data_IF_268897228574
#
_entry.id   IF_268897228574
#
_cell.length_a   1.000
_cell.length_b   1.000
_cell.length_c   1.000
_cell.angle_alpha   90.00
_cell.angle_beta   90.00
_cell.angle_gamma   90.00
#
_symmetry.space_group_name_H-M   'P 1'
#
loop_
_entity.id
_entity.type
_entity.pdbx_description
1 polymer ?
#
# COMPACT_ATOMS: atom_id res chain seq x y z
N UNK A 1 35.75 -14.23 -26.47
CA UNK A 1 35.79 -13.25 -24.84
C UNK A 1 34.15 -13.30 -24.93
N UNK A 2 33.37 -13.07 -24.00
CA UNK A 2 32.14 -13.15 -23.64
C UNK A 2 32.49 -12.24 -22.41
N UNK A 3 31.57 -10.79 -22.82
CA UNK A 3 31.68 -9.89 -21.68
C UNK A 3 30.14 -10.21 -21.19
N UNK A 4 29.97 -10.78 -20.15
CA UNK A 4 28.69 -10.94 -19.30
C UNK A 4 28.45 -9.23 -18.89
N UNK A 5 27.44 -8.89 -18.99
CA UNK A 5 27.44 -7.55 -18.63
C UNK A 5 26.24 -7.76 -17.13
N UNK A 6 27.48 -7.00 -15.80
CA UNK A 6 26.94 -7.11 -14.23
C UNK A 6 26.00 -6.08 -14.93
N UNK A 7 24.83 -6.68 -14.86
CA UNK A 7 23.40 -6.24 -14.03
C UNK A 7 23.43 -5.44 -12.53
N UNK A 8 23.90 -4.34 -12.17
CA UNK A 8 23.99 -3.44 -11.34
C UNK A 8 22.93 -3.80 -10.61
N UNK A 9 22.18 -4.60 -9.88
CA UNK A 9 21.12 -4.20 -8.75
C UNK A 9 20.91 -2.79 -7.94
N UNK A 10 20.01 -1.89 -8.50
CA UNK A 10 20.06 -0.55 -8.22
C UNK A 10 19.01 -0.54 -6.36
N UNK A 11 19.57 0.22 -5.70
CA UNK A 11 19.04 0.15 -4.76
C UNK A 11 17.48 0.21 -4.58
N UNK A 12 16.58 -0.22 -3.43
CA UNK A 12 15.25 0.28 -4.00
C UNK A 12 15.16 1.99 -3.90
N UNK A 13 16.01 2.53 -3.07
CA UNK A 13 16.05 3.65 -3.00
C UNK A 13 16.09 4.58 -4.35
N UNK A 14 17.12 3.94 -5.22
CA UNK A 14 17.58 4.18 -6.94
C UNK A 14 16.22 3.75 -7.34
N UNK A 15 15.73 2.20 -7.38
CA UNK A 15 14.76 2.12 -8.17
C UNK A 15 13.08 2.97 -7.90
N UNK A 16 12.77 3.46 -6.54
CA UNK A 16 12.16 4.10 -6.20
C UNK A 16 12.83 5.90 -7.21
N UNK A 17 13.65 6.31 -6.99
CA UNK A 17 13.87 7.72 -7.44
C UNK A 17 13.88 7.45 -9.03
N UNK A 18 14.36 6.48 -9.71
CA UNK A 18 14.08 6.19 -11.18
C UNK A 18 12.33 6.00 -11.76
N UNK A 19 11.95 5.29 -10.57
CA UNK A 19 10.62 5.19 -10.98
C UNK A 19 9.57 6.53 -10.75
N UNK A 20 10.45 7.56 -10.85
CA UNK A 20 9.68 8.59 -9.74
C UNK A 20 9.68 9.76 -11.27
N UNK A 21 11.03 9.42 -11.73
CA UNK A 21 11.03 10.33 -12.97
C UNK A 21 10.65 10.20 -14.48
N UNK A 22 10.20 8.94 -14.63
CA UNK A 22 9.81 8.35 -15.59
C UNK A 22 8.16 8.58 -15.89
N UNK A 23 7.23 9.29 -14.80
CA UNK A 23 5.85 8.99 -15.12
C UNK A 23 5.16 10.22 -14.30
N UNK A 24 5.67 11.53 -14.62
CA UNK A 24 5.54 12.73 -13.87
C UNK A 24 3.92 13.26 -14.92
N UNK A 25 3.94 13.09 -15.91
CA UNK A 25 2.01 14.04 -16.20
C UNK A 25 1.29 12.75 -16.04
N UNK A 26 0.97 11.50 -16.22
CA UNK A 26 -0.52 11.04 -16.00
C UNK A 26 -0.56 10.57 -14.57
N UNK A 27 0.44 10.73 -13.86
CA UNK A 27 0.35 9.92 -12.53
C UNK A 27 -0.54 11.18 -11.53
N UNK A 28 -0.44 12.95 -11.88
CA UNK A 28 -0.82 13.59 -11.02
C UNK A 28 -2.73 13.40 -11.42
N UNK A 29 -3.17 13.23 -12.45
CA UNK A 29 -4.65 13.09 -12.36
C UNK A 29 -5.07 11.46 -11.63
N UNK A 30 -4.06 10.68 -11.77
CA UNK A 30 -4.70 9.44 -11.46
C UNK A 30 -4.51 9.61 -9.84
N UNK A 31 -2.95 10.08 -9.32
CA UNK A 31 -3.20 9.82 -7.91
C UNK A 31 -4.22 10.96 -6.96
N UNK A 32 -4.68 11.82 -7.82
CA UNK A 32 -6.00 12.42 -6.81
C UNK A 32 -6.85 11.61 -7.13
N UNK A 33 -7.38 11.29 -8.13
CA UNK A 33 -8.29 9.85 -8.15
C UNK A 33 -8.28 9.22 -7.16
N UNK A 34 -7.35 8.30 -7.08
CA UNK A 34 -7.28 7.17 -5.91
C UNK A 34 -7.45 7.96 -4.51
N UNK A 35 -6.87 9.33 -4.21
CA UNK A 35 -6.56 9.53 -2.90
C UNK A 35 -8.18 10.00 -2.34
N UNK A 36 -9.35 10.66 -3.55
CA UNK A 36 -10.46 10.53 -3.19
C UNK A 36 -10.84 9.36 -3.25
N UNK A 37 -10.95 7.80 -4.11
CA UNK A 37 -11.79 6.90 -3.62
C UNK A 37 -10.75 6.50 -2.19
N UNK A 38 -9.80 6.42 -1.70
CA UNK A 38 -9.48 6.22 -0.20
C UNK A 38 -9.85 7.09 0.62
N UNK A 39 -10.20 8.47 0.65
CA UNK A 39 -10.95 9.48 1.29
C UNK A 39 -12.70 8.65 1.60
N UNK A 40 -13.10 8.85 0.42
CA UNK A 40 -14.40 7.65 -0.04
C UNK A 40 -14.88 6.90 0.88
N UNK A 41 -13.67 5.77 0.60
CA UNK A 41 -13.69 4.34 1.60
C UNK A 41 -13.73 4.76 2.72
N UNK A 42 -12.89 5.72 3.49
CA UNK A 42 -12.64 6.01 4.92
C UNK A 42 -14.07 6.78 5.38
N UNK A 43 -14.62 7.44 4.39
CA UNK A 43 -15.96 7.39 4.68
C UNK A 43 -17.50 7.05 4.99
N UNK A 44 -16.78 6.27 4.27
CA UNK A 44 -17.92 4.76 3.75
C UNK A 44 -17.79 3.94 4.79
N UNK A 45 -16.61 3.44 5.49
CA UNK A 45 -16.11 3.13 6.73
C UNK A 45 -16.55 3.54 7.83
N UNK A 46 -16.73 4.96 7.84
CA UNK A 46 -17.00 5.64 8.81
C UNK A 46 -18.62 5.80 9.16
N UNK A 47 -19.68 5.80 7.98
CA UNK A 47 -20.99 5.44 8.41
C UNK A 47 -21.30 4.35 8.65
N UNK A 48 -20.76 3.12 8.26
CA UNK A 48 -21.37 1.85 8.07
C UNK A 48 -20.74 1.17 9.81
N UNK A 49 -19.89 2.25 10.32
CA UNK A 49 -18.82 1.08 11.49
C UNK A 49 -19.48 2.31 12.80
N UNK A 50 -20.02 3.78 12.28
CA UNK A 50 -19.96 4.64 13.51
C UNK A 50 -19.21 5.34 13.90
N UNK A 51 -17.96 4.97 13.65
CA UNK A 51 -16.41 4.91 14.06
C UNK A 51 -15.97 6.38 12.79
N UNK A 52 -15.73 7.37 14.10
CA UNK A 52 -15.02 9.01 13.13
C UNK A 52 -13.58 8.51 12.11
N UNK A 53 -14.44 8.89 10.86
CA UNK A 53 -12.96 8.55 9.63
C UNK A 53 -11.83 8.92 10.48
N UNK A 54 -11.27 9.58 11.40
CA UNK A 54 -10.12 10.23 11.79
C UNK A 54 -9.44 9.01 13.02
N UNK A 55 -10.30 8.58 13.41
CA UNK A 55 -10.09 7.31 14.26
C UNK A 55 -9.65 6.00 13.75
N UNK A 56 -10.17 6.05 12.31
CA UNK A 56 -9.97 4.53 11.51
C UNK A 56 -8.58 4.24 11.13
N UNK A 57 -7.67 3.30 11.68
CA UNK A 57 -6.49 2.82 11.02
C UNK A 57 -6.87 1.59 10.04
N UNK A 58 -6.32 1.53 8.77
CA UNK A 58 -6.59 0.55 7.92
C UNK A 58 -4.86 -0.16 7.86
N UNK A 59 -4.88 -1.46 8.53
CA UNK A 59 -3.58 -2.39 8.64
C UNK A 59 -3.31 -3.38 7.26
N UNK A 60 -2.78 -3.21 7.13
CA UNK A 60 -2.06 -4.59 6.01
C UNK A 60 -1.04 -5.21 6.30
N UNK A 61 -0.91 -6.83 6.94
CA UNK A 61 0.07 -7.10 7.56
C UNK A 61 0.20 -8.11 5.92
N UNK A 62 1.46 -9.01 6.09
CA UNK A 62 1.67 -9.95 5.10
C UNK A 62 1.58 -11.25 5.98
N UNK A 63 0.83 -12.61 5.00
CA UNK A 63 0.93 -13.66 5.57
C UNK A 63 1.75 -14.38 4.78
N UNK A 64 1.91 -16.07 4.95
CA UNK A 64 2.63 -16.68 3.86
C UNK A 64 1.30 -17.12 2.60
N UNK A 65 1.94 -16.39 1.50
CA UNK A 65 0.94 -16.74 0.10
C UNK A 65 0.22 -15.50 -0.14
N UNK A 66 -0.28 -14.75 0.85
CA UNK A 66 -0.82 -14.03 0.64
C UNK A 66 -1.14 -12.57 1.82
N UNK A 67 -1.63 -11.18 1.40
CA UNK A 67 -1.88 -10.56 2.55
C UNK A 67 -3.44 -10.67 3.09
N UNK A 68 -3.17 -9.75 4.41
CA UNK A 68 -4.90 -9.77 5.28
C UNK A 68 -4.44 -8.41 5.87
N UNK A 69 -5.60 -7.12 5.12
CA UNK A 69 -6.03 -6.13 5.64
C UNK A 69 -7.42 -6.46 6.64
N UNK A 70 -6.49 -5.10 7.94
CA UNK A 70 -8.04 -4.86 8.38
C UNK A 70 -8.32 -3.63 8.70
N UNK A 71 -9.37 -3.11 9.25
CA UNK A 71 -9.88 -1.99 9.64
C UNK A 71 -9.64 -2.24 11.48
N UNK A 72 -9.25 -1.23 12.15
CA UNK A 72 -8.99 -1.13 13.42
C UNK A 72 -9.21 0.28 13.96
N UNK A 73 -9.87 -0.19 15.47
CA UNK A 73 -10.10 1.31 16.30
C UNK A 73 -9.46 0.61 17.65
N UNK A 74 -8.91 1.83 17.73
CA UNK A 74 -8.17 2.08 19.56
C UNK A 74 -7.33 0.28 19.55
N UNK A 75 -6.34 -0.38 18.26
CA UNK A 75 -5.89 -1.23 18.61
C UNK A 75 -6.79 -2.87 18.38
N UNK A 76 -8.06 -2.44 18.06
CA UNK A 76 -8.81 -3.73 17.81
C UNK A 76 -8.95 -3.76 16.88
N UNK A 77 -9.36 -5.07 15.60
CA UNK A 77 -10.43 -5.50 14.77
C UNK A 77 -11.48 -5.17 15.09
N UNK A 78 -11.66 -4.60 13.73
CA UNK A 78 -13.08 -3.99 13.39
C UNK A 78 -13.65 -5.12 12.38
N UNK A 79 -13.26 -4.81 10.99
CA UNK A 79 -13.41 -5.82 9.98
C UNK A 79 -12.11 -6.27 9.23
N UNK A 80 -12.24 -7.13 8.31
CA UNK A 80 -11.05 -7.33 7.05
C UNK A 80 -11.86 -6.71 5.80
N UNK A 81 -10.76 -6.18 5.50
CA UNK A 81 -10.73 -5.53 4.09
C UNK A 81 -10.12 -6.31 3.25
N UNK A 82 -11.07 -6.94 2.36
CA UNK A 82 -10.63 -8.40 1.35
C UNK A 82 -10.09 -7.36 -0.12
N UNK A 83 -9.30 -8.29 -0.90
CA UNK A 83 -8.10 -8.04 -1.70
C UNK A 83 -9.12 -6.89 -2.82
N UNK A 84 -10.05 -7.54 -3.16
CA UNK A 84 -11.11 -6.92 -4.14
C UNK A 84 -11.32 -5.79 -3.51
N UNK A 85 -11.62 -5.30 -2.24
CA UNK A 85 -11.93 -3.63 -1.74
C UNK A 85 -10.65 -3.07 -1.90
N UNK A 86 -9.49 -3.65 -1.57
CA UNK A 86 -8.53 -2.52 -2.01
C UNK A 86 -8.05 -2.33 -3.25
N UNK A 87 -8.40 -3.41 -4.51
CA UNK A 87 -8.27 -3.19 -5.56
C UNK A 87 -9.01 -2.20 -6.08
N UNK A 88 -10.38 -2.27 -5.79
CA UNK A 88 -11.62 -0.86 -6.30
C UNK A 88 -11.25 0.07 -5.36
N UNK A 89 -10.38 0.36 -4.43
CA UNK A 89 -9.69 1.45 -3.49
C UNK A 89 -8.40 2.36 -4.65
N UNK A 90 -7.56 1.69 -5.15
CA UNK A 90 -6.48 1.74 -5.80
C UNK A 90 -6.71 2.00 -7.52
N UNK A 91 -7.50 0.68 -8.26
CA UNK A 91 -7.65 0.97 -9.55
C UNK A 91 -9.17 2.01 -10.11
N UNK A 92 -10.47 2.10 -8.92
CA UNK A 92 -11.51 2.53 -8.96
C UNK A 92 -12.38 2.00 -9.78
N UNK A 93 -11.96 0.70 -9.77
CA UNK A 93 -12.96 -0.51 -10.71
C UNK A 93 -12.86 -1.77 -10.31
N UNK A 94 -13.97 -2.26 -9.67
CA UNK A 94 -14.05 -3.83 -8.65
C UNK A 94 -14.54 -4.88 -10.00
N UNK A 95 -13.55 -4.58 -11.63
CA UNK A 95 -13.81 -5.67 -12.61
C UNK A 95 -12.36 -5.71 -13.16
N UNK A 96 -11.26 -6.07 -12.01
CA UNK A 96 -10.28 -6.55 -12.26
C UNK A 96 -10.13 -7.96 -11.66
N UNK A 97 -11.08 -8.66 -11.81
CA UNK A 97 -11.33 -10.01 -11.74
C UNK A 97 -10.20 -10.74 -12.08
N UNK A 98 -9.43 -11.63 -11.28
CA UNK A 98 -8.46 -12.54 -12.09
C UNK A 98 -6.96 -11.61 -12.12
N UNK A 99 -6.76 -10.72 -11.44
CA UNK A 99 -5.46 -9.98 -11.48
C UNK A 99 -5.59 -9.94 -9.69
N UNK A 100 -6.15 -10.16 -9.07
CA UNK A 100 -6.56 -10.31 -7.71
C UNK A 100 -4.15 -10.96 -7.17
N UNK A 101 -4.25 -12.08 -7.65
CA UNK A 101 -2.96 -13.09 -7.42
C UNK A 101 -1.94 -12.14 -8.02
N UNK A 102 -1.50 -11.75 -8.63
CA UNK A 102 -0.70 -10.81 -9.63
C UNK A 102 -0.42 -9.31 -8.68
N UNK A 103 -1.56 -9.32 -8.11
CA UNK A 103 -1.62 -8.22 -7.08
C UNK A 103 -0.87 -8.41 -5.93
N UNK A 104 -1.97 -9.52 -5.31
CA UNK A 104 -1.03 -9.73 -4.05
C UNK A 104 0.54 -10.34 -4.42
N UNK A 105 0.92 -10.99 -5.32
CA UNK A 105 2.42 -11.08 -5.77
C UNK A 105 3.23 -9.93 -5.37
N UNK A 106 2.25 -8.79 -6.17
CA UNK A 106 3.35 -7.53 -6.19
C UNK A 106 3.73 -6.70 -5.09
N UNK A 107 2.54 -6.77 -4.23
CA UNK A 107 2.26 -6.23 -3.01
C UNK A 107 3.30 -7.22 -1.72
N UNK A 108 3.22 -8.56 -2.15
CA UNK A 108 4.14 -9.06 -1.47
C UNK A 108 5.66 -9.17 -1.45
N UNK A 109 5.68 -8.82 -2.67
CA UNK A 109 7.65 -8.63 -2.94
C UNK A 109 7.73 -7.01 -2.81
N UNK A 110 6.94 -6.07 -2.49
CA UNK A 110 6.74 -5.34 -1.94
C UNK A 110 7.18 -4.49 -0.51
N UNK A 111 6.69 -5.59 -0.11
CA UNK A 111 6.97 -5.41 1.47
C UNK A 111 7.99 -6.07 2.16
N UNK A 112 8.48 -7.01 1.13
CA UNK A 112 10.05 -7.70 1.91
C UNK A 112 10.64 -7.23 1.00
N UNK A 113 10.69 -6.35 -0.02
CA UNK A 113 11.69 -4.90 -0.24
C UNK A 113 12.02 -3.92 0.92
N UNK A 114 10.44 -3.71 1.30
CA UNK A 114 10.43 -2.67 2.60
C UNK A 114 11.30 -3.14 4.02
N UNK A 115 10.92 -4.60 4.08
CA UNK A 115 11.32 -5.14 5.75
C UNK A 115 13.16 -5.54 5.25
N UNK A 116 13.64 -6.05 4.08
CA UNK A 116 14.89 -5.47 3.82
C UNK A 116 15.59 -4.60 3.79
N UNK A 117 14.80 -3.39 3.12
CA UNK A 117 15.88 -2.55 3.68
C UNK A 117 15.86 -1.98 5.08
N UNK A 118 14.85 -2.08 6.14
CA UNK A 118 15.51 -2.20 7.69
C UNK A 118 16.18 -2.91 8.43
N UNK A 119 16.71 -3.75 7.81
CA UNK A 119 17.38 -4.96 8.63
C UNK A 119 17.10 -6.08 9.84
N UNK A 120 15.19 -5.53 9.84
CA UNK A 120 14.57 -5.98 10.97
C UNK A 120 13.83 -7.33 10.55
N UNK A 121 14.10 -8.68 11.38
CA UNK A 121 13.60 -9.76 11.01
C UNK A 121 12.40 -9.91 11.76
N UNK A 122 11.66 -9.03 12.29
CA UNK A 122 10.48 -8.87 13.34
C UNK A 122 9.26 -9.13 12.36
N UNK A 123 8.65 -10.26 13.57
CA UNK A 123 6.93 -10.59 12.58
C UNK A 123 5.85 -9.41 12.69
N UNK A 124 6.45 -8.46 13.24
CA UNK A 124 5.58 -7.36 13.80
C UNK A 124 5.32 -5.91 12.11
N UNK A 125 6.08 -6.70 11.41
CA UNK A 125 5.45 -5.66 9.94
C UNK A 125 4.27 -5.49 9.54
N UNK A 126 4.02 -4.30 9.16
CA UNK A 126 2.78 -3.95 8.51
C UNK A 126 2.49 -2.44 7.90
N UNK A 127 1.84 -2.70 7.21
CA UNK A 127 1.52 -1.19 6.13
C UNK A 127 0.63 -0.26 7.10
N UNK A 128 0.19 0.83 6.88
CA UNK A 128 -0.57 1.75 8.04
C UNK A 128 -1.41 2.57 6.94
N UNK A 129 -3.10 2.66 6.63
CA UNK A 129 -3.41 3.90 6.14
C UNK A 129 -4.21 4.54 7.02
N UNK A 130 -4.29 5.59 6.67
CA UNK A 130 -4.77 6.85 7.53
C UNK A 130 -5.47 8.05 6.17
N UNK A 131 -6.78 8.33 6.82
CA UNK A 131 -7.27 9.13 6.34
C UNK A 131 -7.98 10.58 6.66
N UNK A 132 -6.87 11.73 6.85
CA UNK A 132 -7.35 12.46 7.90
C UNK A 132 -7.00 14.22 6.93
N UNK A 133 -8.23 14.68 7.73
CA UNK A 133 -8.05 16.30 6.78
C UNK A 133 -8.31 16.20 4.96
N UNK A 134 -8.67 15.16 4.70
CA UNK A 134 -8.85 15.40 3.20
C UNK A 134 -7.38 14.91 2.09
N UNK A 135 -6.15 14.34 3.17
CA UNK A 135 -5.51 13.79 2.73
C UNK A 135 -5.09 11.94 3.42
N UNK A 136 -3.98 11.44 2.84
CA UNK A 136 -4.27 10.25 2.68
C UNK A 136 -2.58 10.27 3.07
N UNK A 137 -2.51 9.48 4.25
CA UNK A 137 -0.98 8.95 4.89
C UNK A 137 -0.64 7.30 4.71
N UNK A 138 0.43 7.14 3.87
CA UNK A 138 0.59 5.79 4.41
C UNK A 138 1.85 5.40 4.73
N UNK A 139 1.70 4.78 6.17
CA UNK A 139 3.08 4.44 6.91
C UNK A 139 3.14 2.72 6.87
N UNK A 140 5.15 2.80 6.51
CA UNK A 140 5.84 1.52 7.30
C UNK A 140 5.46 1.32 8.86
N UNK A 141 5.25 -0.04 9.26
CA UNK A 141 5.36 0.14 10.86
C UNK A 141 5.83 -1.05 11.33
N UNK A 142 6.75 -0.99 11.99
CA UNK A 142 7.43 -2.56 13.10
C UNK A 142 7.14 -1.86 14.06
N UNK A 143 6.22 -3.01 14.57
CA UNK A 143 6.02 -3.00 16.13
C UNK A 143 4.86 -1.93 16.38
N UNK A 144 5.58 -0.90 16.97
CA UNK A 144 4.98 0.23 17.43
C UNK A 144 5.62 1.60 16.50
N UNK A 145 6.59 1.41 15.69
CA UNK A 145 7.28 2.30 15.26
C UNK A 145 7.12 2.29 14.11
N UNK A 146 6.47 3.74 13.46
CA UNK A 146 6.64 4.18 12.36
C UNK A 146 8.27 4.58 11.48
N UNK A 147 8.34 3.60 10.65
CA UNK A 147 10.37 3.35 10.17
C UNK A 147 9.87 4.38 9.03
N UNK A 148 9.15 4.65 8.24
CA UNK A 148 8.86 5.61 6.72
C UNK A 148 7.90 5.47 6.36
N UNK A 149 7.53 7.10 5.79
CA UNK A 149 6.02 7.60 4.85
C UNK A 149 6.50 7.02 3.83
N UNK A 150 5.54 6.18 3.23
CA UNK A 150 5.14 5.87 2.01
C UNK A 150 4.42 6.59 0.91
N UNK A 151 4.89 7.21 0.11
CA UNK A 151 4.15 8.05 -0.75
C UNK A 151 2.87 7.21 -1.54
N UNK A 152 2.09 7.38 -1.39
CA UNK A 152 0.58 7.12 -2.43
C UNK A 152 0.82 6.94 -3.74
N UNK A 153 1.59 7.28 -4.80
CA UNK A 153 2.22 7.10 -6.33
C UNK A 153 3.15 5.73 -6.22
N UNK A 154 3.41 5.30 -4.97
CA UNK A 154 4.49 4.06 -4.82
C UNK A 154 3.52 2.76 -4.69
N UNK A 155 2.52 2.83 -3.63
CA UNK A 155 1.86 1.76 -3.83
C UNK A 155 0.38 1.51 -4.99
N UNK A 156 0.23 2.84 -5.54
CA UNK A 156 -0.75 2.75 -7.08
C UNK A 156 -0.21 2.07 -8.17
N UNK A 157 1.16 2.07 -8.01
CA UNK A 157 2.31 1.26 -9.30
C UNK A 157 2.21 -0.67 -9.06
N UNK A 158 1.63 -1.09 -7.78
CA UNK A 158 1.49 -2.46 -7.50
C UNK A 158 -0.14 -2.96 -7.86
N UNK A 159 -1.24 -2.02 -7.37
CA UNK A 159 -2.57 -1.93 -7.95
C UNK A 159 -2.93 -1.52 -9.46
N UNK A 160 -1.93 -1.09 -9.99
CA UNK A 160 -2.21 -0.88 -11.93
C UNK A 160 -1.02 -1.32 -12.20
N UNK A 161 -1.76 -2.20 -13.28
CA UNK A 161 -0.59 -3.04 -14.19
C UNK A 161 0.66 -2.41 -14.48
#
# INVERSE_FOLDING_TARGET
MKRQTNQKNLSLKQKLKHAIAHLHADVFGYEKSVTRNVISYFKKLSENTGIPSDQIIVRMFKQPGTIKTYVHKDGKVVREVTVGELIELFSGSSQLTGLEYKIVEKILRFMDDLKASHGDDSTEFHICFLAQQSQVRILAVYGNKVTQSIALKTLIKYFTL
#
